data_IF_037851288441
#
_entry.id   IF_037851288441
#
_cell.length_a   1.000
_cell.length_b   1.000
_cell.length_c   1.000
_cell.angle_alpha   90.00
_cell.angle_beta   90.00
_cell.angle_gamma   90.00
#
_symmetry.space_group_name_H-M   'P 1'
#
loop_
_entity.id
_entity.type
_entity.pdbx_description
1 polymer ?
#
# COMPACT_ATOMS: atom_id res chain seq x y z
N UNK A 1 -10.61 -51.53 -32.29
CA UNK A 1 -10.54 -50.25 -32.04
C UNK A 1 -11.73 -49.68 -31.00
N UNK A 2 -11.74 -49.96 -29.67
CA UNK A 2 -12.58 -49.29 -29.18
C UNK A 2 -12.96 -48.06 -28.78
N UNK A 3 -13.71 -47.52 -29.49
CA UNK A 3 -14.26 -46.05 -28.87
C UNK A 3 -14.52 -45.54 -27.77
N UNK A 4 -13.77 -44.76 -26.76
CA UNK A 4 -14.74 -45.09 -25.64
C UNK A 4 -15.55 -43.88 -25.18
N UNK A 5 -16.45 -44.37 -24.54
CA UNK A 5 -17.82 -44.23 -24.30
C UNK A 5 -18.09 -42.71 -23.56
N UNK A 6 -17.21 -41.68 -24.25
CA UNK A 6 -17.13 -40.25 -23.17
C UNK A 6 -18.66 -39.71 -22.52
N UNK A 7 -18.77 -39.78 -21.28
CA UNK A 7 -19.70 -39.33 -20.50
C UNK A 7 -20.36 -38.31 -21.03
N UNK A 8 -21.58 -38.35 -21.05
CA UNK A 8 -22.65 -36.92 -21.75
C UNK A 8 -22.25 -35.76 -20.57
N UNK A 9 -22.29 -35.79 -19.26
CA UNK A 9 -21.67 -34.81 -18.45
C UNK A 9 -20.52 -34.57 -18.65
N UNK A 10 -19.10 -34.97 -18.83
CA UNK A 10 -17.97 -35.18 -18.95
C UNK A 10 -18.41 -33.79 -20.20
N UNK A 11 -18.38 -34.08 -21.01
CA UNK A 11 -18.29 -33.31 -22.41
C UNK A 11 -19.34 -32.08 -21.45
N UNK A 12 -20.53 -32.09 -21.05
CA UNK A 12 -21.14 -30.79 -20.39
C UNK A 12 -20.13 -30.05 -20.06
N UNK A 13 -19.22 -30.32 -18.63
CA UNK A 13 -18.26 -29.64 -17.98
C UNK A 13 -17.15 -28.84 -19.13
N UNK A 14 -16.63 -30.06 -20.04
CA UNK A 14 -15.50 -29.55 -20.60
C UNK A 14 -15.95 -28.15 -21.71
N UNK A 15 -17.37 -28.17 -22.18
CA UNK A 15 -18.10 -27.30 -22.65
C UNK A 15 -18.50 -25.84 -21.77
N UNK A 16 -18.59 -26.43 -20.50
CA UNK A 16 -18.56 -24.74 -19.55
C UNK A 16 -17.65 -24.18 -19.43
N UNK A 17 -16.57 -25.17 -19.14
CA UNK A 17 -14.99 -24.55 -18.95
C UNK A 17 -14.02 -23.90 -20.00
N UNK A 18 -14.49 -24.51 -21.60
CA UNK A 18 -13.96 -23.60 -22.61
C UNK A 18 -14.97 -22.18 -22.73
N UNK A 19 -16.29 -22.47 -22.47
CA UNK A 19 -16.79 -21.04 -22.60
C UNK A 19 -16.63 -20.22 -21.53
N UNK A 20 -15.93 -20.17 -20.04
CA UNK A 20 -15.59 -19.59 -18.95
C UNK A 20 -14.11 -19.36 -19.60
N UNK A 21 -13.17 -20.08 -19.69
CA UNK A 21 -12.01 -19.85 -20.17
C UNK A 21 -11.61 -18.44 -21.83
N UNK A 22 -12.88 -18.93 -22.66
CA UNK A 22 -13.03 -17.86 -23.45
C UNK A 22 -13.34 -16.74 -23.26
N UNK A 23 -14.00 -16.50 -22.28
CA UNK A 23 -14.69 -15.24 -21.18
C UNK A 23 -13.27 -14.56 -20.99
N UNK A 24 -12.91 -15.38 -20.17
CA UNK A 24 -11.66 -14.52 -19.13
C UNK A 24 -10.33 -14.21 -20.53
N UNK A 25 -9.89 -15.31 -21.25
CA UNK A 25 -9.01 -14.74 -21.94
C UNK A 25 -9.27 -13.28 -23.33
N UNK A 26 -10.97 -13.20 -23.93
CA UNK A 26 -11.28 -11.96 -24.24
C UNK A 26 -11.67 -10.52 -23.91
N UNK A 27 -11.79 -10.64 -21.87
CA UNK A 27 -12.16 -9.83 -21.50
C UNK A 27 -11.12 -9.04 -20.94
N UNK A 28 -10.24 -8.00 -21.67
CA UNK A 28 -9.24 -7.12 -21.37
C UNK A 28 -9.39 -6.17 -20.15
N UNK A 29 -8.41 -6.45 -19.31
CA UNK A 29 -8.55 -5.43 -18.19
C UNK A 29 -8.91 -3.46 -18.72
N UNK A 30 -8.69 -3.50 -20.38
CA UNK A 30 -8.40 -2.17 -21.02
C UNK A 30 -10.87 -1.99 -20.62
N UNK A 31 -11.28 -2.79 -20.65
CA UNK A 31 -12.97 -2.74 -20.77
C UNK A 31 -13.20 -2.62 -19.14
N UNK A 32 -12.81 -2.38 -18.26
CA UNK A 32 -12.88 -2.24 -17.19
C UNK A 32 -13.54 -0.92 -16.87
N UNK A 33 -15.10 -0.50 -17.05
CA UNK A 33 -15.12 0.64 -16.86
C UNK A 33 -14.21 1.34 -15.34
N UNK A 34 -13.08 2.08 -15.26
CA UNK A 34 -12.43 2.53 -14.21
C UNK A 34 -13.75 3.60 -13.77
N UNK A 35 -14.18 3.32 -12.50
CA UNK A 35 -15.31 4.91 -11.81
C UNK A 35 -14.71 5.51 -11.50
N UNK A 36 -13.41 6.01 -12.61
CA UNK A 36 -13.36 7.60 -12.40
C UNK A 36 -13.20 8.34 -13.85
N UNK A 37 -14.06 7.69 -14.99
CA UNK A 37 -13.64 8.65 -15.84
C UNK A 37 -14.85 9.67 -15.67
N UNK A 38 -14.55 10.90 -14.87
CA UNK A 38 -14.75 12.07 -15.05
C UNK A 38 -15.76 12.83 -16.50
N UNK A 39 -17.26 12.46 -16.82
CA UNK A 39 -17.68 12.98 -18.01
C UNK A 39 -17.63 14.31 -18.18
N UNK A 40 -16.31 15.00 -17.87
CA UNK A 40 -16.39 16.01 -18.02
C UNK A 40 -15.26 16.98 -17.55
N UNK A 41 -13.81 16.39 -17.66
CA UNK A 41 -12.68 16.36 -17.72
C UNK A 41 -11.88 18.04 -17.62
N UNK A 42 -12.87 18.80 -18.75
CA UNK A 42 -12.23 20.31 -18.72
C UNK A 42 -12.66 21.17 -17.58
N UNK A 43 -13.61 20.94 -17.28
CA UNK A 43 -14.00 21.94 -16.15
C UNK A 43 -14.44 21.13 -14.65
N UNK A 44 -13.51 20.03 -14.51
CA UNK A 44 -13.18 19.68 -12.94
C UNK A 44 -12.14 19.84 -12.13
N UNK A 45 -11.48 20.48 -11.19
CA UNK A 45 -10.68 20.76 -10.63
C UNK A 45 -10.07 19.68 -10.02
N UNK A 46 -8.70 19.34 -9.83
CA UNK A 46 -8.27 18.33 -9.64
C UNK A 46 -6.75 18.74 -8.48
N UNK A 47 -7.06 19.84 -7.85
CA UNK A 47 -5.65 19.99 -7.04
C UNK A 47 -6.53 21.14 -6.07
N UNK A 48 -6.39 20.78 -4.32
CA UNK A 48 -7.18 21.58 -3.40
C UNK A 48 -5.59 21.55 -2.34
N UNK A 49 -5.00 22.98 -2.27
CA UNK A 49 -4.16 23.56 -1.94
C UNK A 49 -4.08 24.30 -0.62
N UNK A 50 -4.18 24.08 0.52
CA UNK A 50 -4.73 24.37 2.07
C UNK A 50 -3.19 25.61 2.54
N UNK A 51 -3.51 26.80 2.44
CA UNK A 51 -2.11 27.39 2.72
C UNK A 51 -2.57 28.22 4.01
N UNK A 52 -2.35 27.95 5.71
CA UNK A 52 -2.97 28.34 6.53
C UNK A 52 -4.55 28.64 6.89
N UNK A 53 -5.00 29.37 6.92
CA UNK A 53 -6.52 28.98 6.87
C UNK A 53 -7.47 28.95 5.94
N UNK A 54 -6.27 29.30 4.51
CA UNK A 54 -7.14 29.85 3.25
C UNK A 54 -6.63 28.42 2.28
N UNK A 55 -7.53 28.15 1.58
CA UNK A 55 -8.41 26.85 0.62
C UNK A 55 -8.27 27.59 -0.94
N UNK A 56 -7.47 26.48 -1.73
CA UNK A 56 -7.03 27.14 -3.06
C UNK A 56 -7.83 25.66 -4.00
N UNK A 57 -8.80 25.81 -4.53
CA UNK A 57 -9.11 24.75 -5.62
C UNK A 57 -8.52 25.31 -7.27
N UNK A 58 -8.02 24.59 -7.43
CA UNK A 58 -7.03 24.66 -8.43
C UNK A 58 -7.45 23.64 -9.75
N UNK A 59 -7.59 24.14 -11.22
CA UNK A 59 -7.58 23.09 -11.99
C UNK A 59 -6.54 23.10 -12.87
N UNK A 60 -5.98 22.61 -12.81
CA UNK A 60 -4.17 22.64 -13.93
C UNK A 60 -4.10 22.67 -15.39
N UNK A 61 -5.55 22.38 -15.81
CA UNK A 61 -6.18 22.11 -17.03
C UNK A 61 -6.50 23.48 -17.73
N UNK A 62 -6.60 24.34 -17.13
CA UNK A 62 -7.26 25.38 -17.37
C UNK A 62 -6.45 26.97 -16.80
N UNK A 63 -5.74 27.96 -17.60
CA UNK A 63 -5.15 28.89 -17.05
C UNK A 63 -5.39 29.53 -15.68
N UNK A 64 -4.31 29.63 -14.96
CA UNK A 64 -4.04 30.52 -13.78
C UNK A 64 -4.91 32.13 -14.15
N UNK A 65 -6.01 32.44 -13.99
CA UNK A 65 -6.80 33.73 -14.03
C UNK A 65 -7.12 34.29 -13.27
N UNK A 66 -6.91 35.49 -12.43
CA UNK A 66 -7.57 35.78 -10.74
C UNK A 66 -9.11 35.93 -11.03
N UNK A 67 -9.68 35.25 -10.03
CA UNK A 67 -11.23 35.90 -9.91
C UNK A 67 -11.72 34.38 -10.86
N UNK A 68 -11.17 33.36 -11.15
CA UNK A 68 -11.60 32.03 -12.17
C UNK A 68 -11.42 31.09 -11.65
N UNK A 69 -9.57 30.86 -11.58
CA UNK A 69 -8.65 29.96 -10.89
C UNK A 69 -7.39 30.55 -10.66
N UNK A 70 -7.34 30.08 -9.28
CA UNK A 70 -7.91 29.27 -8.30
C UNK A 70 -9.21 29.87 -7.66
N UNK A 71 -10.04 29.46 -7.13
CA UNK A 71 -11.28 29.36 -6.81
C UNK A 71 -10.59 29.60 -4.89
N UNK A 72 -10.90 30.42 -4.58
CA UNK A 72 -10.31 30.63 -2.77
C UNK A 72 -11.16 30.38 -2.12
N UNK A 73 -11.46 30.21 -0.85
CA UNK A 73 -11.83 30.14 0.38
C UNK A 73 -11.59 30.16 1.57
N UNK A 74 -12.04 30.91 2.64
CA UNK A 74 -11.45 31.76 3.63
C UNK A 74 -11.57 30.75 4.41
N UNK A 75 -12.55 29.70 4.58
CA UNK A 75 -12.13 28.56 5.45
C UNK A 75 -12.86 27.12 4.70
N UNK A 76 -12.70 25.82 5.46
CA UNK A 76 -13.28 24.39 5.23
C UNK A 76 -14.24 24.41 4.43
N UNK A 77 -15.60 24.91 5.73
CA UNK A 77 -17.06 25.17 5.33
C UNK A 77 -17.46 25.48 3.95
N UNK A 78 -16.65 26.65 3.56
CA UNK A 78 -16.90 26.86 2.22
C UNK A 78 -16.71 25.87 1.05
N UNK A 79 -15.68 25.56 1.28
CA UNK A 79 -15.03 24.45 0.52
C UNK A 79 -15.98 23.35 0.63
N UNK A 80 -16.33 22.90 1.35
CA UNK A 80 -17.31 21.66 1.87
C UNK A 80 -18.92 21.56 1.08
N UNK A 81 -19.24 23.10 0.86
CA UNK A 81 -20.43 23.79 0.54
C UNK A 81 -20.34 23.61 -0.88
N UNK A 82 -19.30 24.06 -1.10
CA UNK A 82 -19.04 24.65 -2.85
C UNK A 82 -19.18 22.90 -3.55
N UNK A 83 -18.41 21.99 -2.59
CA UNK A 83 -18.17 20.78 -3.48
C UNK A 83 -19.63 19.95 -3.49
N UNK A 84 -20.34 20.41 -1.94
CA UNK A 84 -21.74 19.35 -1.99
C UNK A 84 -22.40 20.27 -3.25
N UNK A 85 -22.43 21.48 -3.44
CA UNK A 85 -23.35 22.04 -4.38
C UNK A 85 -22.88 20.61 -5.90
N UNK A 86 -21.43 21.32 -6.33
CA UNK A 86 -21.21 20.23 -7.17
C UNK A 86 -21.51 19.25 -7.55
N UNK A 87 -21.54 18.07 -6.33
CA UNK A 87 -22.07 16.64 -6.04
C UNK A 87 -23.66 17.10 -6.54
N UNK A 88 -24.65 18.03 -6.29
CA UNK A 88 -25.80 17.81 -6.00
C UNK A 88 -26.19 18.25 -7.67
N UNK A 89 -25.34 18.66 -8.65
CA UNK A 89 -25.51 18.87 -9.96
C UNK A 89 -24.73 17.71 -10.90
N UNK A 90 -24.28 16.55 -9.62
CA UNK A 90 -23.87 15.19 -10.46
C UNK A 90 -22.29 15.58 -11.07
N UNK A 91 -21.67 16.93 -10.21
CA UNK A 91 -19.95 16.87 -11.05
C UNK A 91 -19.09 16.44 -9.62
N UNK A 92 -18.62 15.17 -10.05
CA UNK A 92 -17.94 14.42 -8.98
C UNK A 92 -16.56 14.55 -9.59
N UNK A 93 -15.25 15.40 -9.11
CA UNK A 93 -14.25 15.58 -9.23
C UNK A 93 -13.72 14.53 -8.58
N UNK A 94 -12.53 13.78 -8.32
CA UNK A 94 -11.01 13.45 -8.21
C UNK A 94 -10.45 14.65 -7.81
N UNK A 95 -10.01 15.65 -6.90
CA UNK A 95 -9.39 16.63 -6.18
C UNK A 95 -8.22 16.07 -5.51
N UNK A 96 -7.09 16.12 -5.57
CA UNK A 96 -5.64 15.84 -4.91
C UNK A 96 -5.29 16.81 -3.90
N UNK A 97 -5.83 16.46 -2.56
CA UNK A 97 -5.01 17.65 -1.38
C UNK A 97 -3.68 17.61 -0.71
N UNK A 98 -3.28 19.28 -0.56
CA UNK A 98 -1.97 19.36 -0.47
C UNK A 98 -1.88 20.05 0.62
N UNK A 99 -1.38 20.10 1.35
CA UNK A 99 -1.13 20.79 2.74
C UNK A 99 0.33 21.71 2.98
N UNK A 100 -0.06 23.05 2.74
CA UNK A 100 1.43 23.33 2.51
C UNK A 100 1.73 23.95 4.31
N UNK A 101 3.16 23.22 4.74
CA UNK A 101 3.68 23.28 6.01
C UNK A 101 5.56 23.47 6.01
N UNK A 102 5.73 23.93 7.12
CA UNK A 102 6.99 24.18 7.15
C UNK A 102 8.17 22.99 7.95
N UNK A 103 8.89 22.68 7.60
CA UNK A 103 9.75 21.66 7.75
C UNK A 103 10.45 22.16 9.26
N UNK A 104 11.08 21.16 10.00
CA UNK A 104 11.92 21.72 11.00
C UNK A 104 13.25 22.67 10.33
N UNK A 105 14.09 22.81 9.58
CA UNK A 105 14.35 23.51 9.06
C UNK A 105 13.56 24.97 8.51
N UNK A 106 13.04 24.63 8.75
CA UNK A 106 12.03 26.43 8.31
C UNK A 106 11.95 26.68 6.54
N UNK A 107 11.93 25.30 5.77
CA UNK A 107 11.25 25.12 4.71
C UNK A 107 10.04 24.86 4.12
N UNK A 108 9.72 25.64 3.29
CA UNK A 108 8.05 25.33 2.94
C UNK A 108 7.76 24.13 2.01
N UNK A 109 7.05 23.35 2.60
CA UNK A 109 7.26 21.88 2.12
C UNK A 109 5.65 21.88 2.06
N UNK A 110 4.79 20.59 0.96
CA UNK A 110 3.75 20.22 0.51
C UNK A 110 3.48 19.12 1.03
N UNK A 111 2.49 19.02 2.12
CA UNK A 111 2.55 17.55 1.60
C UNK A 111 1.02 16.84 0.97
N UNK A 112 1.24 16.01 0.81
CA UNK A 112 -0.32 15.31 0.40
C UNK A 112 -0.63 14.74 1.54
N UNK A 113 -2.28 14.27 1.88
CA UNK A 113 -2.95 14.05 3.03
C UNK A 113 -4.38 13.39 2.35
N UNK A 114 -4.73 12.59 3.00
CA UNK A 114 -6.13 11.83 2.37
C UNK A 114 -7.32 13.03 2.11
N UNK A 115 -7.86 14.03 3.28
CA UNK A 115 -8.66 14.33 3.28
C UNK A 115 -8.45 16.26 3.61
N UNK A 116 -8.63 17.10 3.60
CA UNK A 116 -9.01 18.09 4.57
C UNK A 116 -9.74 18.35 6.12
N UNK A 117 -10.57 17.19 6.02
CA UNK A 117 -11.17 16.74 7.51
C UNK A 117 -9.89 15.83 8.25
N UNK A 118 -9.70 15.13 7.27
CA UNK A 118 -8.67 13.77 7.85
C UNK A 118 -7.41 14.22 7.65
N UNK A 119 -6.45 14.95 8.31
CA UNK A 119 -5.16 15.34 7.89
C UNK A 119 -4.28 14.07 8.47
N UNK A 120 -4.50 12.91 9.05
CA UNK A 120 -3.81 11.52 9.72
C UNK A 120 -2.40 11.92 10.20
N UNK A 121 -2.14 13.17 11.07
CA UNK A 121 -0.65 13.64 11.46
C UNK A 121 -0.39 12.90 12.42
N UNK A 122 1.05 12.94 12.35
CA UNK A 122 1.68 12.04 12.12
C UNK A 122 2.32 10.32 12.02
N UNK A 123 1.82 10.42 10.58
CA UNK A 123 2.51 9.59 9.39
C UNK A 123 3.21 10.40 8.40
N UNK A 124 3.68 9.52 7.74
CA UNK A 124 4.64 9.85 7.14
C UNK A 124 3.59 10.17 5.44
N UNK A 125 3.66 11.42 4.88
CA UNK A 125 3.06 11.14 3.24
C UNK A 125 3.35 10.00 2.83
N UNK A 126 2.20 9.62 2.41
CA UNK A 126 2.32 8.36 1.19
C UNK A 126 3.63 9.33 0.23
N UNK A 127 5.09 7.83 0.08
CA UNK A 127 5.62 7.96 -0.45
C UNK A 127 4.89 7.91 -2.11
N UNK A 128 5.24 8.81 -2.95
CA UNK A 128 4.76 8.62 -4.23
C UNK A 128 6.01 7.39 -4.85
N UNK A 129 5.04 6.64 -4.98
CA UNK A 129 5.09 4.94 -5.88
C UNK A 129 5.63 5.36 -7.19
N UNK A 130 5.09 6.65 -8.11
CA UNK A 130 5.52 6.79 -9.28
C UNK A 130 7.12 6.99 -9.50
N UNK A 131 7.83 7.11 -7.97
CA UNK A 131 9.57 7.10 -8.36
C UNK A 131 9.94 5.81 -7.79
N UNK A 132 10.26 4.46 -8.88
CA UNK A 132 10.59 3.23 -8.92
C UNK A 132 10.65 2.68 -7.53
N UNK A 133 10.27 1.70 -6.89
CA UNK A 133 10.53 1.32 -5.73
C UNK A 133 11.98 1.12 -5.16
N UNK A 134 11.53 2.52 -4.35
CA UNK A 134 12.65 3.12 -3.89
C UNK A 134 12.85 1.99 -2.22
N UNK A 135 13.23 1.34 -2.78
CA UNK A 135 13.90 0.12 -1.30
C UNK A 135 13.74 1.45 -0.22
N UNK A 136 13.20 1.29 0.82
CA UNK A 136 13.17 1.70 2.01
C UNK A 136 14.68 2.13 2.66
N UNK A 137 14.67 3.32 3.02
CA UNK A 137 16.05 3.52 3.27
C UNK A 137 16.14 2.62 4.60
N UNK A 138 17.06 1.64 4.65
CA UNK A 138 17.81 0.51 5.90
C UNK A 138 17.89 1.13 6.97
N UNK A 139 16.94 1.63 8.14
CA UNK A 139 17.32 1.74 9.57
C UNK A 139 17.76 0.82 10.30
N UNK A 140 19.31 0.87 10.52
CA UNK A 140 19.90 -0.05 11.63
C UNK A 140 19.15 -0.17 12.61
N UNK A 141 18.89 -1.80 13.26
CA UNK A 141 18.08 -1.85 14.29
C UNK A 141 18.76 -1.47 15.57
N UNK A 142 17.89 -0.99 16.45
CA UNK A 142 18.51 -0.21 17.59
C UNK A 142 18.40 -1.33 18.33
N UNK A 143 19.02 -1.87 19.11
CA UNK A 143 19.38 -3.20 20.04
C UNK A 143 19.86 -2.65 21.32
N UNK A 144 19.55 -2.59 22.76
CA UNK A 144 20.14 -2.27 24.13
C UNK A 144 20.72 -3.33 24.23
N UNK A 145 20.62 -4.47 24.65
CA UNK A 145 21.01 -5.82 24.30
C UNK A 145 22.51 -5.61 24.19
N UNK A 146 22.83 -5.21 22.93
CA UNK A 146 24.53 -5.31 22.46
C UNK A 146 25.71 -4.11 22.80
N UNK A 147 24.96 -3.50 23.57
CA UNK A 147 25.40 -2.07 24.24
C UNK A 147 26.96 -2.98 25.06
N UNK A 148 26.86 -3.70 25.99
CA UNK A 148 27.78 -4.80 26.51
C UNK A 148 28.68 -5.74 26.38
N UNK A 149 29.77 -5.49 25.73
CA UNK A 149 30.82 -6.12 25.07
C UNK A 149 31.30 -6.66 26.74
N UNK A 150 31.88 -8.57 26.37
CA UNK A 150 31.82 -9.35 25.40
C UNK A 150 30.49 -10.10 25.05
N UNK A 151 29.28 -10.11 26.26
CA UNK A 151 28.24 -10.59 25.78
C UNK A 151 27.14 -10.09 24.95
N UNK A 152 26.26 -11.10 24.10
CA UNK A 152 25.00 -10.67 23.01
C UNK A 152 25.60 -10.37 22.08
N UNK A 153 26.96 -10.94 21.86
CA UNK A 153 27.77 -11.23 20.27
C UNK A 153 26.85 -11.86 19.19
N UNK A 154 26.91 -11.75 18.53
CA UNK A 154 26.22 -12.92 17.41
C UNK A 154 24.53 -13.75 17.71
N UNK A 155 24.12 -12.88 18.91
CA UNK A 155 22.54 -13.23 19.24
C UNK A 155 21.76 -12.45 18.21
N UNK A 156 20.16 -13.29 18.19
CA UNK A 156 19.14 -12.82 18.06
C UNK A 156 19.21 -11.34 18.45
N UNK A 157 18.08 -10.60 17.81
CA UNK A 157 17.54 -8.88 18.49
C UNK A 157 17.25 -9.28 19.56
N UNK A 158 17.07 -8.34 20.34
CA UNK A 158 15.99 -8.41 21.75
C UNK A 158 14.85 -8.30 21.36
N UNK A 159 14.17 -8.69 22.23
CA UNK A 159 12.63 -8.02 22.24
C UNK A 159 11.87 -6.82 22.87
N UNK A 160 11.50 -6.36 21.86
CA UNK A 160 11.90 -4.46 21.96
C UNK A 160 10.09 -4.38 22.41
N UNK A 161 10.19 -4.33 23.11
CA UNK A 161 8.12 -3.97 24.11
C UNK A 161 7.65 -2.27 23.28
N UNK A 162 8.52 -1.39 23.56
CA UNK A 162 8.48 -0.46 22.88
C UNK A 162 7.81 0.17 21.38
N UNK A 163 8.13 -0.72 20.53
CA UNK A 163 7.95 -0.32 18.90
C UNK A 163 8.62 0.37 18.11
N UNK A 164 9.87 0.74 18.80
CA UNK A 164 10.76 2.15 18.86
C UNK A 164 10.69 2.10 17.29
N UNK A 165 11.40 0.91 15.84
CA UNK A 165 11.47 0.46 15.10
C UNK A 165 9.99 0.52 14.22
N UNK A 166 8.83 0.37 14.36
CA UNK A 166 7.62 0.30 13.77
C UNK A 166 7.33 1.21 12.46
N UNK A 167 7.45 1.00 11.54
CA UNK A 167 7.42 1.75 10.47
C UNK A 167 8.70 2.25 9.99
N UNK A 168 9.58 1.78 10.66
CA UNK A 168 10.90 1.55 9.95
C UNK A 168 11.14 0.59 8.97
N UNK A 169 12.58 0.47 8.38
CA UNK A 169 12.32 -0.89 7.34
C UNK A 169 14.33 -0.89 8.19
N UNK A 170 14.12 -2.09 8.94
CA UNK A 170 15.40 -2.67 9.38
C UNK A 170 16.05 -3.94 8.54
N UNK A 171 17.05 -4.04 9.21
CA UNK A 171 18.05 -5.58 8.34
C UNK A 171 16.97 -6.19 8.76
N UNK A 172 16.01 -6.64 9.99
CA UNK A 172 15.27 -8.04 10.31
C UNK A 172 13.96 -7.91 9.06
N UNK A 173 13.42 -6.83 8.60
CA UNK A 173 12.67 -6.91 7.64
C UNK A 173 12.97 -7.68 6.52
N UNK A 174 14.31 -6.52 6.40
CA UNK A 174 14.45 -7.36 4.66
C UNK A 174 15.09 -8.81 4.66
N UNK A 175 15.34 -9.42 6.05
CA UNK A 175 15.22 -10.65 6.05
C UNK A 175 14.27 -11.40 5.57
N UNK A 176 13.33 -11.05 6.30
CA UNK A 176 11.72 -11.76 5.73
C UNK A 176 11.13 -10.85 4.41
N UNK A 177 11.81 -10.04 3.70
CA UNK A 177 11.59 -9.72 2.66
C UNK A 177 12.59 -11.26 1.59
N UNK A 178 13.52 -11.05 1.79
CA UNK A 178 14.37 -12.23 0.95
C UNK A 178 13.71 -13.79 1.24
N UNK A 179 13.11 -13.56 2.55
CA UNK A 179 12.56 -15.38 2.66
C UNK A 179 11.63 -15.67 1.50
N UNK A 180 10.70 -14.00 1.48
CA UNK A 180 9.39 -13.94 1.20
C UNK A 180 9.85 -14.27 -0.61
N UNK A 181 10.81 -13.76 -0.97
CA UNK A 181 11.30 -13.51 -2.63
C UNK A 181 11.85 -15.01 -2.93
N UNK A 182 11.96 -16.64 -2.00
CA UNK A 182 12.99 -17.43 -2.42
C UNK A 182 11.96 -18.27 -2.64
N UNK A 183 11.03 -18.72 -2.66
CA UNK A 183 9.84 -19.70 -3.78
C UNK A 183 8.56 -19.74 -2.22
N UNK A 184 8.72 -20.72 -1.92
CA UNK A 184 7.57 -21.16 -0.77
C UNK A 184 8.30 -21.08 0.91
N UNK A 185 7.48 -20.15 1.55
CA UNK A 185 8.12 -20.02 2.83
C UNK A 185 6.64 -20.94 3.74
N UNK A 186 8.05 -20.55 4.82
CA UNK A 186 7.86 -21.75 5.70
C UNK A 186 6.82 -20.30 7.16
N UNK A 187 6.94 -19.37 6.95
CA UNK A 187 6.38 -18.28 7.80
C UNK A 187 4.46 -18.40 6.94
N UNK A 188 3.55 -18.64 7.68
CA UNK A 188 2.18 -18.50 8.11
C UNK A 188 1.88 -17.22 7.38
N UNK A 189 2.72 -16.21 8.10
CA UNK A 189 2.49 -14.63 7.70
C UNK A 189 2.29 -13.96 6.45
N UNK A 190 3.42 -14.71 5.56
CA UNK A 190 3.54 -14.94 4.13
C UNK A 190 2.82 -14.68 2.92
N UNK A 191 2.73 -14.26 2.10
CA UNK A 191 1.42 -14.30 0.80
C UNK A 191 1.96 -16.09 0.69
N UNK A 192 3.36 -16.31 -0.06
CA UNK A 192 3.39 -17.38 -0.28
C UNK A 192 3.73 -18.78 0.61
N UNK A 193 3.17 -18.57 1.58
CA UNK A 193 3.20 -19.56 2.59
C UNK A 193 3.00 -20.90 2.17
N UNK A 194 3.76 -22.04 2.06
CA UNK A 194 3.81 -23.26 1.46
C UNK A 194 2.93 -24.47 2.85
N UNK A 195 2.60 -23.78 3.91
CA UNK A 195 1.47 -24.18 4.87
C UNK A 195 2.10 -25.51 5.74
N UNK A 196 1.39 -26.03 6.84
CA UNK A 196 1.71 -26.66 7.43
C UNK A 196 3.04 -27.61 7.40
N UNK A 197 2.19 -28.72 6.00
CA UNK A 197 3.11 -29.70 5.83
C UNK A 197 4.84 -29.29 5.03
N UNK A 198 4.32 -28.13 4.54
CA UNK A 198 5.64 -27.46 4.16
C UNK A 198 6.94 -27.43 4.93
N UNK A 199 6.13 -26.71 6.35
CA UNK A 199 7.12 -26.66 7.28
C UNK A 199 7.67 -27.44 8.13
N UNK A 200 6.48 -28.60 8.29
CA UNK A 200 7.14 -29.69 9.05
C UNK A 200 8.49 -30.55 8.11
N UNK A 201 7.97 -30.30 6.84
CA UNK A 201 9.47 -31.11 5.93
C UNK A 201 10.39 -30.55 5.93
N UNK A 202 10.35 -28.60 6.58
CA UNK A 202 11.60 -28.18 6.48
C UNK A 202 12.46 -28.53 8.10
N UNK A 203 11.42 -29.02 9.30
CA UNK A 203 11.85 -29.42 10.55
C UNK A 203 12.08 -30.44 10.16
N UNK A 204 11.63 -31.27 9.41
CA UNK A 204 12.13 -33.31 9.28
C UNK A 204 13.13 -32.92 8.50
N UNK A 205 13.89 -32.13 7.58
CA UNK A 205 15.13 -32.20 7.00
C UNK A 205 16.40 -31.37 7.57
N UNK A 206 15.90 -30.76 8.61
CA UNK A 206 17.02 -30.55 9.67
C UNK A 206 17.36 -28.78 9.59
N UNK A 207 16.76 -28.51 8.70
CA UNK A 207 16.55 -26.31 8.51
C UNK A 207 17.15 -25.96 9.92
N UNK A 208 16.08 -26.45 10.90
CA UNK A 208 16.17 -25.64 11.78
C UNK A 208 16.80 -26.46 13.38
N UNK A 209 18.02 -27.53 12.56
CA UNK A 209 18.65 -27.91 13.63
C UNK A 209 19.58 -27.13 14.92
N UNK A 210 19.74 -26.18 14.85
CA UNK A 210 20.08 -24.88 15.55
C UNK A 210 19.35 -24.24 16.31
N UNK A 211 17.81 -24.24 16.28
CA UNK A 211 16.62 -23.62 17.02
C UNK A 211 16.05 -24.39 17.68
N UNK A 212 16.75 -25.99 18.37
CA UNK A 212 16.03 -26.51 19.09
C UNK A 212 16.00 -26.15 20.72
N UNK A 213 14.72 -26.07 21.34
CA UNK A 213 14.87 -25.40 22.63
C UNK A 213 14.46 -26.84 23.24
N UNK A 214 16.32 -27.22 24.13
CA UNK A 214 15.93 -28.31 25.34
C UNK A 214 15.14 -27.57 26.36
N UNK A 215 14.10 -28.42 26.48
CA UNK A 215 13.66 -27.69 28.02
C UNK A 215 13.55 -29.17 28.69
N UNK A 216 14.63 -28.41 29.89
CA UNK A 216 14.49 -29.86 31.07
C UNK A 216 13.76 -29.68 32.49
N UNK A 217 12.89 -30.50 31.66
CA UNK A 217 11.66 -30.93 32.59
C UNK A 217 12.23 -31.55 34.08
N UNK A 218 12.02 -31.21 35.03
CA UNK A 218 12.75 -31.47 36.69
C UNK A 218 11.78 -32.46 37.31
#
# INVERSE_FOLDING_TARGET
MQIPHVSNKLVFTIVVFILGLYFVLNYSSLNAAEGFTATNQKRCPNLLIQKGSEIFLYNSKIAKVPGVNPVKFNNLEDYVEFVDWQKSQGIVCPVLFLQHMNDAQGKDVYKIRPSPVDLQGGLPPMIDTTAGIQMPTVTKLMDSNRNDPPYNTNSYPGFDASGFNMGDFTPLDALNFIEQDSGLSPNPMDENWGGPEYTQHLVDSGYYDGNEVNIYVA
#
